data_IF_232271232618
#
_entry.id   IF_232271232618
#
_cell.length_a   1.000
_cell.length_b   1.000
_cell.length_c   1.000
_cell.angle_alpha   90.00
_cell.angle_beta   90.00
_cell.angle_gamma   90.00
#
_symmetry.space_group_name_H-M   'P 1'
#
loop_
_entity.id
_entity.type
_entity.pdbx_description
1 polymer ?
#
# COMPACT_ATOMS: atom_id res chain seq x y z
N UNK A 1 2.30 -7.19 -75.92
CA UNK A 1 1.18 -6.66 -75.72
C UNK A 1 0.58 -6.68 -74.19
N UNK A 2 1.01 -5.21 -73.56
CA UNK A 2 0.84 -5.24 -72.03
C UNK A 2 -0.56 -5.11 -71.80
N UNK A 3 -1.21 -5.96 -71.06
CA UNK A 3 -2.19 -5.95 -70.66
C UNK A 3 -2.32 -5.47 -69.34
N UNK A 4 -2.65 -4.47 -69.19
CA UNK A 4 -2.80 -3.21 -67.92
C UNK A 4 -4.28 -3.52 -67.29
N UNK A 5 -3.77 -4.42 -66.02
CA UNK A 5 -4.42 -3.47 -64.79
C UNK A 5 -6.09 -2.71 -65.02
N UNK A 6 -7.15 -3.63 -63.88
CA UNK A 6 -8.26 -3.26 -64.26
C UNK A 6 -8.35 -3.34 -62.67
N UNK A 7 -7.93 -2.59 -61.63
CA UNK A 7 -7.99 -2.63 -60.04
C UNK A 7 -9.12 -1.58 -60.39
N UNK A 8 -10.66 -1.77 -60.34
CA UNK A 8 -11.59 -0.18 -60.59
C UNK A 8 -12.36 -0.87 -59.21
N UNK A 9 -11.88 -0.25 -57.68
CA UNK A 9 -12.77 0.19 -56.71
C UNK A 9 -14.16 0.94 -57.48
N UNK A 10 -15.25 0.21 -57.81
CA UNK A 10 -16.39 0.99 -57.85
C UNK A 10 -17.07 1.75 -56.59
N UNK A 11 -17.03 2.96 -56.52
CA UNK A 11 -17.30 3.73 -55.95
C UNK A 11 -18.57 3.69 -55.40
N UNK A 12 -18.99 3.46 -54.03
CA UNK A 12 -20.32 2.74 -53.17
C UNK A 12 -21.48 3.66 -54.28
N UNK A 13 -22.50 3.20 -54.36
CA UNK A 13 -23.90 3.78 -55.07
C UNK A 13 -24.39 4.53 -53.91
N UNK A 14 -25.24 5.73 -54.35
CA UNK A 14 -26.10 6.45 -52.50
C UNK A 14 -26.69 5.42 -51.85
N UNK A 15 -27.74 4.39 -52.45
CA UNK A 15 -28.10 3.68 -51.79
C UNK A 15 -27.23 2.53 -50.96
N UNK A 16 -25.91 2.19 -51.40
CA UNK A 16 -25.05 1.12 -50.54
C UNK A 16 -24.55 2.10 -49.51
N UNK A 17 -24.43 3.51 -49.20
CA UNK A 17 -23.26 4.22 -47.99
C UNK A 17 -25.02 4.40 -47.21
N UNK A 18 -26.41 4.85 -48.03
CA UNK A 18 -27.63 5.24 -46.86
C UNK A 18 -27.84 3.73 -46.25
N UNK A 19 -27.02 2.26 -46.90
CA UNK A 19 -27.45 1.43 -46.02
C UNK A 19 -26.22 0.95 -45.30
N UNK A 20 -24.97 1.37 -45.35
CA UNK A 20 -23.89 1.51 -44.80
C UNK A 20 -24.38 2.14 -43.41
N UNK A 21 -24.65 3.60 -43.31
CA UNK A 21 -24.99 4.48 -42.18
C UNK A 21 -26.13 3.97 -41.36
N UNK A 22 -26.96 3.50 -42.15
CA UNK A 22 -28.20 2.59 -41.31
C UNK A 22 -27.82 1.44 -40.37
N UNK A 23 -26.76 0.45 -41.07
CA UNK A 23 -26.21 -0.37 -39.91
C UNK A 23 -25.51 0.35 -39.18
N UNK A 24 -24.91 1.36 -39.27
CA UNK A 24 -23.82 2.05 -38.14
C UNK A 24 -24.56 2.42 -37.12
N UNK A 25 -25.70 3.08 -37.64
CA UNK A 25 -26.99 4.18 -36.31
C UNK A 25 -27.25 2.86 -35.82
N UNK A 26 -27.69 1.94 -36.14
CA UNK A 26 -28.23 0.33 -35.79
C UNK A 26 -26.97 -0.13 -34.24
N UNK A 27 -25.91 -0.21 -34.73
CA UNK A 27 -24.62 -0.54 -33.93
C UNK A 27 -24.51 0.29 -33.03
N UNK A 28 -25.01 1.87 -33.11
CA UNK A 28 -24.64 2.79 -32.05
C UNK A 28 -25.82 3.04 -31.35
N UNK A 29 -27.02 2.59 -31.30
CA UNK A 29 -28.09 2.76 -30.59
C UNK A 29 -27.66 1.28 -30.05
N UNK A 30 -27.67 0.10 -30.44
CA UNK A 30 -27.29 -1.15 -29.90
C UNK A 30 -26.09 -0.90 -29.32
N UNK A 31 -25.14 -0.26 -28.82
CA UNK A 31 -23.75 0.02 -27.91
C UNK A 31 -24.53 0.82 -26.46
N UNK A 32 -25.44 1.81 -26.98
CA UNK A 32 -25.70 2.96 -25.97
C UNK A 32 -26.82 1.86 -25.13
N UNK A 33 -28.10 0.86 -25.58
CA UNK A 33 -28.52 -0.05 -25.02
C UNK A 33 -27.70 -0.98 -24.21
N UNK A 34 -27.10 -1.74 -24.92
CA UNK A 34 -26.17 -2.38 -23.96
C UNK A 34 -25.05 -1.70 -22.49
N UNK A 35 -25.14 -0.43 -22.95
CA UNK A 35 -24.56 0.38 -21.67
C UNK A 35 -25.52 0.80 -20.59
N UNK A 36 -26.86 0.82 -20.97
CA UNK A 36 -27.81 1.12 -19.91
C UNK A 36 -28.46 -0.70 -18.81
N UNK A 37 -28.49 -1.31 -20.25
CA UNK A 37 -28.56 -2.54 -19.61
C UNK A 37 -27.25 -2.74 -18.68
N UNK A 38 -25.98 -2.81 -18.38
CA UNK A 38 -24.85 -2.86 -17.99
C UNK A 38 -24.75 -1.79 -16.33
N UNK A 39 -25.75 -0.69 -16.80
CA UNK A 39 -25.84 0.46 -15.72
C UNK A 39 -27.44 -0.40 -14.44
N UNK A 40 -28.14 -1.22 -14.86
CA UNK A 40 -29.42 -1.65 -14.64
C UNK A 40 -28.69 -2.76 -13.86
N UNK A 41 -27.62 -3.53 -14.31
CA UNK A 41 -27.17 -4.76 -13.62
C UNK A 41 -26.37 -4.49 -12.59
N UNK A 42 -25.36 -3.19 -12.79
CA UNK A 42 -24.80 -2.77 -11.53
C UNK A 42 -25.43 -2.00 -10.40
N UNK A 43 -27.48 -1.86 -10.36
CA UNK A 43 -27.70 -1.28 -9.70
C UNK A 43 -28.52 -2.64 -9.18
N UNK A 44 -29.06 -3.48 -9.57
CA UNK A 44 -28.68 -4.83 -8.63
C UNK A 44 -28.52 -5.23 -8.04
N UNK A 45 -26.77 -4.95 -7.96
CA UNK A 45 -26.14 -5.05 -7.01
C UNK A 45 -25.40 -6.72 -7.55
N UNK A 46 -24.75 -7.06 -6.26
CA UNK A 46 -23.27 -7.95 -6.39
C UNK A 46 -23.43 -8.98 -7.33
N UNK A 47 -24.77 -10.13 -7.71
CA UNK A 47 -24.63 -10.70 -8.08
C UNK A 47 -24.98 -10.95 -9.32
N UNK A 48 -24.82 -9.45 -10.04
CA UNK A 48 -24.93 -9.27 -11.58
C UNK A 48 -24.25 -8.63 -11.95
N UNK A 49 -23.05 -8.38 -11.03
CA UNK A 49 -21.70 -7.78 -11.84
C UNK A 49 -20.75 -8.08 -12.79
N UNK A 50 -20.82 -9.47 -13.06
CA UNK A 50 -20.87 -10.52 -14.26
C UNK A 50 -21.37 -9.91 -15.34
N UNK A 51 -22.33 -10.03 -15.29
CA UNK A 51 -23.97 -9.62 -16.67
C UNK A 51 -23.44 -7.99 -17.00
N UNK A 52 -22.93 -7.15 -16.18
CA UNK A 52 -22.57 -5.82 -16.33
C UNK A 52 -21.40 -5.53 -17.05
N UNK A 53 -20.39 -6.43 -16.48
CA UNK A 53 -19.07 -6.45 -17.18
C UNK A 53 -18.96 -7.24 -19.27
N UNK A 54 -20.11 -8.36 -18.95
CA UNK A 54 -20.41 -8.60 -19.97
C UNK A 54 -21.06 -7.21 -21.23
N UNK A 55 -21.95 -6.92 -20.74
CA UNK A 55 -22.90 -5.82 -21.25
C UNK A 55 -21.86 -5.08 -21.95
N UNK A 56 -21.08 -4.33 -20.81
CA UNK A 56 -20.43 -3.15 -21.50
C UNK A 56 -18.96 -3.66 -21.88
N UNK A 57 -18.75 -4.90 -22.13
CA UNK A 57 -17.53 -5.36 -22.86
C UNK A 57 -18.26 -5.58 -24.58
N UNK A 58 -19.10 -5.96 -24.61
CA UNK A 58 -20.10 -6.32 -26.05
C UNK A 58 -20.33 -4.98 -26.39
N UNK A 59 -20.62 -4.02 -26.00
CA UNK A 59 -20.57 -2.63 -25.88
C UNK A 59 -19.39 -1.80 -26.79
N UNK A 60 -18.64 -2.04 -25.94
CA UNK A 60 -17.30 -2.13 -26.33
C UNK A 60 -16.67 -2.34 -27.68
N UNK A 61 -16.93 -3.85 -28.10
CA UNK A 61 -16.58 -4.55 -28.82
C UNK A 61 -17.56 -4.02 -30.06
N UNK A 62 -18.28 -3.35 -30.32
CA UNK A 62 -19.15 -2.89 -31.55
C UNK A 62 -18.58 -2.00 -31.73
N UNK A 63 -17.35 -1.46 -31.35
CA UNK A 63 -16.48 -0.25 -32.00
C UNK A 63 -17.21 1.03 -32.79
N UNK A 64 -18.26 1.00 -32.64
CA UNK A 64 -18.95 2.19 -32.80
C UNK A 64 -19.38 3.87 -32.23
N UNK A 65 -19.26 3.82 -31.37
CA UNK A 65 -19.21 4.50 -30.31
C UNK A 65 -18.14 5.85 -30.08
N UNK A 66 -18.05 7.14 -30.30
CA UNK A 66 -17.12 7.68 -29.72
C UNK A 66 -16.43 7.64 -28.89
N UNK A 67 -15.14 8.16 -29.01
CA UNK A 67 -13.96 7.71 -27.66
C UNK A 67 -14.49 8.61 -26.60
N UNK A 68 -15.10 9.27 -26.47
CA UNK A 68 -15.14 9.60 -25.02
C UNK A 68 -16.70 8.98 -24.28
N UNK A 69 -17.61 8.34 -25.67
CA UNK A 69 -18.06 7.51 -25.28
C UNK A 69 -18.12 6.35 -24.80
N UNK A 70 -17.07 6.01 -25.42
CA UNK A 70 -16.02 4.13 -25.08
C UNK A 70 -15.72 4.43 -24.28
N UNK A 71 -14.30 5.75 -23.85
CA UNK A 71 -14.01 6.06 -22.27
C UNK A 71 -14.92 5.85 -21.05
N UNK A 72 -16.46 6.32 -21.11
CA UNK A 72 -17.19 6.24 -20.39
C UNK A 72 -17.72 4.96 -19.93
N UNK A 73 -17.67 3.68 -20.89
CA UNK A 73 -18.10 2.26 -21.15
C UNK A 73 -16.77 1.62 -20.20
N UNK A 74 -15.50 1.90 -20.53
CA UNK A 74 -14.30 1.50 -19.79
C UNK A 74 -14.30 2.13 -18.47
N UNK A 75 -14.67 3.31 -18.16
CA UNK A 75 -14.80 3.73 -17.04
C UNK A 75 -15.39 3.31 -15.61
N UNK A 76 -17.00 2.41 -16.76
CA UNK A 76 -17.81 1.95 -15.65
C UNK A 76 -17.68 0.35 -15.82
N UNK A 77 -16.82 -0.57 -16.26
CA UNK A 77 -16.39 -1.65 -16.62
C UNK A 77 -15.53 -1.55 -15.60
N UNK A 78 -13.99 -0.77 -14.97
CA UNK A 78 -13.50 -0.25 -14.22
C UNK A 78 -14.43 -0.34 -12.61
N UNK A 79 -15.37 0.51 -13.16
CA UNK A 79 -16.04 1.23 -11.90
C UNK A 79 -16.71 -0.40 -11.02
N UNK A 80 -16.88 -1.40 -12.03
CA UNK A 80 -17.92 -2.76 -11.62
C UNK A 80 -16.59 -3.75 -11.20
N UNK A 81 -15.02 -3.77 -12.04
CA UNK A 81 -13.87 -4.78 -11.42
C UNK A 81 -14.02 -4.10 -9.72
N UNK A 82 -13.58 -2.96 -9.61
CA UNK A 82 -13.68 -2.22 -8.12
C UNK A 82 -14.67 -3.02 -6.94
N UNK A 83 -15.53 -3.15 -7.66
CA UNK A 83 -16.56 -3.65 -6.78
C UNK A 83 -16.51 -4.87 -6.69
N UNK A 84 -15.88 -5.77 -7.47
CA UNK A 84 -15.45 -7.11 -7.35
C UNK A 84 -14.11 -7.51 -6.91
N UNK A 85 -13.47 -6.24 -6.58
CA UNK A 85 -11.99 -6.26 -5.55
C UNK A 85 -11.25 -6.81 -7.38
N UNK A 86 -11.21 -6.95 -8.01
CA UNK A 86 -10.73 -7.22 -9.46
C UNK A 86 -9.67 -5.61 -9.52
N UNK A 87 -8.95 -5.53 -8.69
CA UNK A 87 -8.40 -3.90 -8.83
C UNK A 87 -7.34 -3.79 -10.27
N UNK A 88 -6.05 -5.17 -10.37
CA UNK A 88 -5.72 -4.75 -11.83
C UNK A 88 -6.25 -4.74 -13.08
N UNK A 89 -7.29 -5.35 -12.91
CA UNK A 89 -8.11 -5.41 -14.27
C UNK A 89 -9.14 -3.96 -14.43
N UNK A 90 -9.28 -3.45 -12.95
CA UNK A 90 -9.70 -1.91 -12.93
C UNK A 90 -9.08 -1.14 -13.38
N UNK A 91 -7.71 -1.00 -12.87
CA UNK A 91 -6.75 -0.18 -12.91
C UNK A 91 -6.99 -0.02 -14.89
N UNK A 92 -6.30 -1.18 -15.45
CA UNK A 92 -6.60 -1.30 -17.12
C UNK A 92 -7.73 -0.63 -17.72
N UNK A 93 -8.63 -0.82 -16.81
CA UNK A 93 -9.94 -0.76 -17.95
C UNK A 93 -9.91 1.44 -17.44
N UNK A 94 -9.10 1.67 -16.59
CA UNK A 94 -9.17 3.21 -16.06
C UNK A 94 -8.22 4.07 -16.66
N UNK A 95 -7.39 3.33 -17.13
CA UNK A 95 -6.41 3.60 -17.90
C UNK A 95 -6.72 3.83 -19.59
N UNK A 96 -7.18 2.58 -19.99
CA UNK A 96 -7.77 2.87 -21.56
C UNK A 96 -8.59 3.77 -21.63
N UNK A 97 -10.04 4.11 -20.35
CA UNK A 97 -10.22 5.62 -20.19
C UNK A 97 -10.06 6.61 -20.49
N UNK A 98 -8.93 6.99 -19.68
CA UNK A 98 -7.86 7.66 -19.70
C UNK A 98 -7.35 8.51 -21.02
N UNK A 99 -6.67 7.29 -21.38
CA UNK A 99 -6.14 7.44 -22.92
C UNK A 99 -7.05 8.00 -23.97
N UNK A 100 -8.59 7.67 -23.82
CA UNK A 100 -9.26 7.94 -24.77
C UNK A 100 -10.10 9.22 -24.43
N UNK A 101 -10.22 9.90 -22.92
CA UNK A 101 -10.62 10.87 -22.70
C UNK A 101 -10.03 11.09 -21.36
N UNK A 102 -8.66 12.18 -21.59
CA UNK A 102 -8.20 12.84 -20.49
C UNK A 102 -9.13 13.86 -19.78
N UNK A 103 -10.14 13.91 -20.04
CA UNK A 103 -11.43 15.24 -18.97
C UNK A 103 -11.83 14.32 -18.65
N UNK A 104 -12.57 12.86 -18.40
CA UNK A 104 -13.02 12.07 -17.44
C UNK A 104 -12.83 11.81 -16.13
N UNK A 105 -13.04 12.98 -15.30
CA UNK A 105 -12.35 12.80 -13.89
C UNK A 105 -12.71 11.52 -12.99
N UNK A 106 -13.96 10.75 -13.64
CA UNK A 106 -14.16 9.39 -13.34
C UNK A 106 -13.07 8.09 -13.15
N UNK A 107 -12.66 8.50 -14.86
CA UNK A 107 -11.80 7.31 -14.91
C UNK A 107 -10.30 7.62 -13.52
N UNK A 108 -9.90 8.78 -13.83
CA UNK A 108 -8.94 9.35 -12.88
C UNK A 108 -8.96 8.65 -11.31
N UNK A 109 -10.33 8.95 -11.17
CA UNK A 109 -10.61 8.59 -9.28
C UNK A 109 -10.31 6.96 -9.45
N UNK A 110 -11.01 6.28 -10.51
CA UNK A 110 -11.28 5.02 -10.32
C UNK A 110 -9.94 4.48 -10.76
N UNK A 111 -9.10 4.81 -11.72
CA UNK A 111 -7.59 4.63 -11.24
C UNK A 111 -6.93 4.63 -10.16
N UNK A 112 -6.96 5.73 -9.71
CA UNK A 112 -6.22 6.13 -8.05
C UNK A 112 -7.00 5.27 -7.07
N UNK A 113 -7.98 5.09 -6.59
CA UNK A 113 -8.80 4.01 -5.97
C UNK A 113 -7.94 2.27 -6.28
N UNK A 114 -8.13 2.32 -7.82
CA UNK A 114 -7.29 0.89 -8.06
C UNK A 114 -6.05 0.61 -7.60
N UNK A 115 -5.07 1.60 -8.26
CA UNK A 115 -3.61 1.99 -7.63
C UNK A 115 -3.37 1.85 -6.56
N UNK A 116 -4.31 3.00 -5.51
CA UNK A 116 -3.86 2.80 -4.30
C UNK A 116 -4.64 1.22 -3.35
N UNK A 117 -5.58 0.53 -3.91
CA UNK A 117 -5.53 -1.34 -3.98
C UNK A 117 -4.65 -2.11 -3.87
N UNK A 118 -3.81 -1.79 -5.08
CA UNK A 118 -2.39 -2.61 -5.27
C UNK A 118 -1.20 -2.01 -4.59
N UNK A 119 -1.19 -1.14 -3.91
CA UNK A 119 -0.02 -0.51 -3.24
C UNK A 119 0.85 0.48 -3.89
N UNK A 120 0.07 0.59 -4.70
CA UNK A 120 1.14 1.52 -5.97
C UNK A 120 0.30 3.14 -5.85
N UNK A 121 1.61 3.78 -4.62
CA UNK A 121 0.98 4.32 -4.29
C UNK A 121 1.91 6.17 -4.99
N UNK A 122 2.53 5.73 -5.39
CA UNK A 122 3.49 6.73 -6.53
C UNK A 122 1.90 7.05 -7.63
N UNK A 123 1.97 5.93 -8.42
CA UNK A 123 0.88 5.83 -9.53
C UNK A 123 -0.46 6.45 -8.68
N UNK A 124 -1.44 6.16 -8.02
CA UNK A 124 -2.19 6.34 -7.36
C UNK A 124 -1.96 8.10 -6.63
N UNK A 125 -1.02 8.73 -6.75
CA UNK A 125 -1.24 10.05 -6.40
C UNK A 125 -1.19 10.82 -7.92
N UNK A 126 -0.26 10.25 -8.83
CA UNK A 126 -0.60 10.74 -10.13
C UNK A 126 -1.93 10.88 -10.66
N UNK A 127 -2.44 9.86 -10.73
CA UNK A 127 -3.55 10.36 -11.34
C UNK A 127 -5.03 11.04 -10.36
N UNK A 128 -4.30 10.92 -9.00
CA UNK A 128 -5.28 11.70 -8.57
C UNK A 128 -5.13 13.48 -8.44
N UNK A 129 -3.82 13.56 -9.07
CA UNK A 129 -3.08 14.96 -9.79
C UNK A 129 -4.20 15.64 -10.81
N UNK A 130 -3.57 14.64 -11.52
CA UNK A 130 -4.64 14.82 -12.97
C UNK A 130 -5.69 15.25 -13.01
N UNK A 131 -6.63 14.21 -12.01
CA UNK A 131 -7.93 13.97 -12.06
C UNK A 131 -8.60 15.61 -11.44
N UNK A 132 -6.99 16.35 -10.52
CA UNK A 132 -8.13 17.13 -9.55
C UNK A 132 -7.53 18.56 -10.52
N UNK A 133 -6.72 18.33 -11.66
CA UNK A 133 -6.13 19.39 -12.41
C UNK A 133 -7.81 19.55 -13.57
N UNK A 134 -7.96 18.67 -14.11
CA UNK A 134 -9.70 18.09 -14.47
C UNK A 134 -10.85 18.95 -14.13
N UNK A 135 -10.88 18.66 -12.50
CA UNK A 135 -12.14 19.04 -11.61
C UNK A 135 -11.19 19.57 -10.22
N UNK A 136 -11.50 20.92 -10.03
CA UNK A 136 -11.05 21.65 -9.64
C UNK A 136 -11.64 21.34 -7.86
N UNK A 137 -12.89 20.76 -7.96
CA UNK A 137 -13.81 20.83 -6.89
C UNK A 137 -14.28 19.73 -6.55
N UNK A 138 -13.55 18.84 -6.55
CA UNK A 138 -13.82 17.46 -6.50
C UNK A 138 -13.12 16.75 -4.91
N UNK A 139 -14.10 16.65 -3.84
CA UNK A 139 -13.83 16.38 -2.79
C UNK A 139 -13.06 15.06 -2.60
N UNK A 140 -13.52 13.93 -3.18
CA UNK A 140 -13.56 12.63 -3.24
C UNK A 140 -12.37 12.46 -3.26
N UNK A 141 -11.32 13.08 -4.73
CA UNK A 141 -9.87 12.51 -5.07
C UNK A 141 -9.17 13.55 -3.65
N UNK A 142 -9.63 14.32 -3.32
CA UNK A 142 -9.03 15.38 -2.18
C UNK A 142 -8.77 15.01 -0.85
N UNK A 143 -10.06 13.75 -0.65
CA UNK A 143 -9.83 12.60 0.49
C UNK A 143 -9.16 11.73 -0.13
N UNK A 144 -9.05 11.35 -1.26
CA UNK A 144 -8.41 10.01 -1.62
C UNK A 144 -6.54 10.87 -1.54
N UNK A 145 -6.25 11.10 -2.39
CA UNK A 145 -5.10 11.93 -2.02
C UNK A 145 -4.55 12.18 -0.72
N UNK A 146 -5.23 12.69 0.64
CA UNK A 146 -5.03 12.69 1.86
C UNK A 146 -4.26 11.01 2.36
N UNK A 147 -5.18 10.34 1.74
CA UNK A 147 -5.56 8.99 2.41
C UNK A 147 -4.17 8.06 1.82
N UNK A 148 -3.58 8.83 0.65
CA UNK A 148 -2.45 7.72 -0.14
C UNK A 148 -1.15 8.76 0.45
N UNK A 149 -1.59 10.23 0.61
CA UNK A 149 0.02 10.76 1.84
C UNK A 149 0.07 10.45 2.67
N UNK A 150 -0.94 9.99 3.62
CA UNK A 150 -0.80 9.23 5.23
C UNK A 150 -0.18 7.81 5.02
N UNK A 151 -0.64 6.97 4.08
CA UNK A 151 -0.18 5.78 3.74
C UNK A 151 1.62 6.14 3.35
N UNK A 152 1.89 7.01 2.53
CA UNK A 152 3.52 7.06 1.99
C UNK A 152 4.36 7.93 3.05
N UNK A 153 3.76 8.10 3.88
CA UNK A 153 4.48 8.86 4.89
C UNK A 153 4.44 8.20 6.26
N UNK A 154 3.37 7.26 6.43
CA UNK A 154 3.95 6.00 7.13
C UNK A 154 4.78 4.38 6.90
N UNK A 155 4.80 4.55 5.75
CA UNK A 155 5.96 3.85 5.14
C UNK A 155 7.41 4.32 4.91
N UNK A 156 7.27 5.37 4.79
CA UNK A 156 8.34 6.25 4.96
C UNK A 156 9.19 6.43 6.11
N UNK A 157 8.32 6.42 7.52
CA UNK A 157 8.84 6.33 8.79
C UNK A 157 8.83 4.68 9.07
N UNK A 158 8.18 4.13 8.94
CA UNK A 158 8.88 2.71 8.92
C UNK A 158 10.19 1.98 8.20
N UNK A 159 10.68 2.66 7.13
CA UNK A 159 11.54 2.03 6.27
C UNK A 159 12.66 2.81 6.67
N UNK A 160 12.39 4.23 6.81
CA UNK A 160 13.10 4.82 8.03
C UNK A 160 14.05 4.15 9.33
N UNK A 161 12.39 3.84 9.97
CA UNK A 161 12.89 3.07 11.38
C UNK A 161 13.79 2.15 11.52
N UNK A 162 13.20 1.16 10.41
CA UNK A 162 14.20 0.16 9.87
C UNK A 162 15.49 0.21 9.37
N UNK A 163 15.59 1.22 8.52
CA UNK A 163 17.38 1.47 8.43
C UNK A 163 18.05 2.02 9.58
N UNK A 164 17.47 2.76 10.74
CA UNK A 164 17.65 3.01 11.41
C UNK A 164 18.26 1.85 12.90
N UNK A 165 17.31 1.41 12.77
CA UNK A 165 18.03 -0.11 13.19
C UNK A 165 19.34 -0.93 12.59
N UNK A 166 19.09 -1.13 11.22
CA UNK A 166 19.88 -1.65 10.94
C UNK A 166 21.18 -1.12 10.81
N UNK A 167 21.36 0.45 10.75
CA UNK A 167 22.73 0.85 11.22
C UNK A 167 22.93 0.85 12.05
N UNK A 168 22.45 1.04 13.64
CA UNK A 168 22.52 0.64 14.96
C UNK A 168 23.29 -0.68 15.21
N UNK A 169 22.15 -1.57 14.57
CA UNK A 169 22.68 -3.22 14.57
C UNK A 169 24.03 -3.52 14.01
N UNK A 170 24.41 -2.38 12.87
CA UNK A 170 25.77 -3.08 11.94
C UNK A 170 27.23 -2.28 13.21
N UNK A 171 26.82 -1.12 13.54
CA UNK A 171 27.77 -0.20 14.82
C UNK A 171 27.87 -1.35 16.07
N UNK A 172 27.09 -1.99 16.34
CA UNK A 172 27.13 -2.90 17.38
C UNK A 172 27.58 -4.00 17.10
N UNK A 173 27.19 -4.73 16.09
CA UNK A 173 28.50 -5.50 15.65
C UNK A 173 29.64 -5.22 15.45
N UNK A 174 30.05 -4.38 15.02
CA UNK A 174 31.67 -3.86 14.78
C UNK A 174 32.34 -3.25 16.27
N UNK A 175 31.52 -2.76 17.02
CA UNK A 175 31.72 -2.71 18.58
C UNK A 175 32.31 -4.13 19.02
N UNK A 176 31.68 -4.70 19.25
CA UNK A 176 31.36 -6.40 19.48
C UNK A 176 32.75 -6.49 19.21
N UNK A 177 33.01 -6.95 17.63
CA UNK A 177 34.21 -7.33 16.63
C UNK A 177 35.63 -7.00 17.47
N UNK A 178 35.74 -5.44 17.32
CA UNK A 178 36.09 -4.36 17.56
C UNK A 178 37.31 -4.54 19.45
N UNK A 179 36.51 -4.97 20.20
CA UNK A 179 36.44 -5.25 21.19
C UNK A 179 36.99 -6.63 21.60
N UNK A 180 36.89 -7.73 20.81
CA UNK A 180 37.20 -9.51 20.77
C UNK A 180 36.09 -10.01 21.55
N UNK A 181 34.71 -9.98 21.57
CA UNK A 181 33.79 -10.09 22.41
C UNK A 181 33.41 -11.47 22.07
N UNK A 182 33.58 -12.45 22.77
CA UNK A 182 32.79 -14.00 22.31
C UNK A 182 31.25 -13.74 22.99
N UNK A 183 30.01 -13.56 21.82
CA UNK A 183 28.34 -14.13 22.06
C UNK A 183 28.62 -15.30 22.05
N UNK A 184 27.99 -16.02 23.32
CA UNK A 184 27.68 -17.29 23.54
C UNK A 184 26.05 -17.36 23.21
N UNK A 185 25.51 -19.08 23.91
CA UNK A 185 24.31 -18.79 23.49
C UNK A 185 23.23 -18.10 24.89
N UNK A 186 22.28 -17.65 24.29
CA UNK A 186 21.73 -17.13 25.43
C UNK A 186 21.06 -18.20 26.58
N UNK A 187 21.80 -17.95 27.52
CA UNK A 187 21.61 -19.31 28.87
C UNK A 187 20.50 -18.88 29.74
N UNK A 188 20.14 -17.48 29.76
CA UNK A 188 19.70 -17.28 30.60
C UNK A 188 18.17 -16.06 30.53
N UNK A 189 17.47 -16.13 29.15
CA UNK A 189 16.91 -15.45 28.31
C UNK A 189 15.48 -15.48 29.08
N UNK A 190 15.15 -16.08 30.03
CA UNK A 190 13.60 -15.90 30.56
C UNK A 190 14.05 -14.93 31.79
N UNK A 191 15.23 -14.77 32.48
CA UNK A 191 15.55 -14.26 33.69
C UNK A 191 16.00 -12.99 32.90
N UNK A 192 16.63 -12.52 32.00
CA UNK A 192 17.27 -11.20 31.39
C UNK A 192 15.97 -10.21 30.29
N UNK A 193 14.96 -11.45 29.88
CA UNK A 193 14.00 -10.40 29.31
C UNK A 193 14.69 -10.91 27.78
N UNK A 194 14.25 -10.06 26.49
CA UNK A 194 14.55 -9.58 25.26
C UNK A 194 15.58 -8.70 25.12
N UNK A 195 16.22 -7.90 26.32
CA UNK A 195 17.07 -6.82 26.47
C UNK A 195 18.29 -7.13 25.76
N UNK A 196 18.79 -6.32 25.12
CA UNK A 196 20.21 -6.34 24.02
C UNK A 196 20.90 -5.44 24.62
N UNK A 197 22.77 -5.79 24.14
CA UNK A 197 23.61 -4.91 24.33
C UNK A 197 23.14 -3.72 23.37
N UNK A 198 23.17 -2.34 24.09
CA UNK A 198 22.78 -0.84 23.28
C UNK A 198 24.65 -0.52 23.15
N UNK A 199 24.77 0.37 21.63
CA UNK A 199 25.53 1.24 21.98
C UNK A 199 25.43 2.42 21.64
N UNK A 200 26.10 3.29 22.62
CA UNK A 200 25.84 4.97 23.14
C UNK A 200 26.46 5.82 22.14
N UNK A 201 26.30 6.95 21.70
CA UNK A 201 26.61 8.41 21.23
C UNK A 201 28.09 8.41 21.51
N UNK A 202 28.50 7.98 22.13
CA UNK A 202 29.81 8.00 23.05
C UNK A 202 30.72 6.38 22.30
N UNK A 203 30.37 5.74 21.58
CA UNK A 203 30.62 4.25 21.10
C UNK A 203 31.29 3.56 22.42
N UNK A 204 30.21 3.95 23.98
CA UNK A 204 30.11 3.18 24.55
C UNK A 204 29.51 2.46 25.24
N UNK A 205 29.80 0.67 25.28
CA UNK A 205 29.08 -0.53 25.19
C UNK A 205 28.23 -0.30 26.29
N UNK A 206 26.81 -0.60 26.39
CA UNK A 206 26.27 -0.76 27.23
C UNK A 206 25.33 -2.35 27.60
N UNK A 207 25.29 -2.94 29.18
CA UNK A 207 25.51 -4.59 29.27
C UNK A 207 24.22 -4.85 29.65
N UNK A 208 23.45 -5.62 29.35
CA UNK A 208 22.22 -6.34 30.73
C UNK A 208 23.02 -7.42 31.54
N UNK A 209 23.31 -7.17 32.97
CA UNK A 209 24.03 -8.09 33.94
C UNK A 209 23.16 -9.03 34.41
N UNK A 210 23.31 -10.29 34.34
CA UNK A 210 22.54 -10.76 35.64
C UNK A 210 23.57 -11.15 36.36
N UNK A 211 23.10 -10.92 37.98
CA UNK A 211 23.91 -11.25 39.11
C UNK A 211 23.20 -12.48 39.41
N UNK A 212 24.26 -13.40 39.70
CA UNK A 212 23.28 -14.88 40.43
C UNK A 212 24.13 -15.15 41.92
N UNK A 213 23.54 -15.23 42.47
CA UNK A 213 23.67 -15.85 43.93
C UNK A 213 23.41 -17.00 44.34
N UNK A 214 24.79 -17.75 44.35
CA UNK A 214 23.85 -19.11 44.46
C UNK A 214 24.15 -19.96 45.60
N UNK A 215 24.23 -19.00 46.66
CA UNK A 215 24.53 -19.52 48.23
C UNK A 215 22.65 -19.41 48.75
N UNK A 216 22.15 -18.38 47.99
CA UNK A 216 20.59 -17.57 48.38
C UNK A 216 19.72 -18.04 47.43
N UNK A 217 20.25 -18.94 45.91
CA UNK A 217 19.34 -18.99 45.52
C UNK A 217 18.57 -18.00 44.36
N UNK A 218 19.32 -16.60 44.56
CA UNK A 218 18.47 -15.27 44.07
C UNK A 218 19.42 -14.58 42.73
N UNK A 219 18.68 -13.48 42.47
CA UNK A 219 19.07 -12.81 40.76
C UNK A 219 18.91 -11.84 40.97
N UNK A 220 19.68 -10.58 40.73
CA UNK A 220 19.37 -9.32 40.70
C UNK A 220 19.99 -9.28 39.33
N UNK A 221 19.13 -7.86 38.14
CA UNK A 221 19.70 -7.86 37.13
C UNK A 221 20.04 -5.82 36.87
N UNK A 222 21.02 -6.02 36.08
CA UNK A 222 21.63 -4.47 36.02
C UNK A 222 20.80 -4.61 34.62
N UNK A 223 19.95 -3.45 34.55
CA UNK A 223 19.29 -3.27 33.06
C UNK A 223 20.20 -2.86 31.76
N UNK A 224 21.45 -1.86 32.56
CA UNK A 224 21.97 -0.84 31.32
C UNK A 224 23.50 -0.91 32.45
N UNK A 225 24.44 -1.75 32.08
CA UNK A 225 26.03 -1.39 32.88
C UNK A 225 26.47 -1.00 31.80
N UNK A 226 27.19 0.42 32.12
CA UNK A 226 28.60 0.75 31.33
C UNK A 226 29.88 0.20 31.72
N UNK A 227 30.29 -0.25 30.01
CA UNK A 227 31.53 -0.58 30.28
C UNK A 227 32.66 -0.04 30.47
N UNK A 228 32.25 1.12 30.75
CA UNK A 228 33.60 1.93 31.87
C UNK A 228 33.56 2.02 32.98
N UNK A 229 31.91 1.82 33.46
CA UNK A 229 32.04 1.61 35.17
C UNK A 229 32.31 0.30 35.85
N UNK A 230 32.59 0.20 37.00
CA UNK A 230 33.04 -0.74 38.10
C UNK A 230 31.40 -1.31 38.76
N UNK A 231 31.86 -2.63 38.97
CA UNK A 231 30.96 -3.50 39.49
C UNK A 231 30.54 -2.81 41.15
N UNK A 232 31.52 -2.20 42.12
CA UNK A 232 31.73 -1.38 43.40
C UNK A 232 30.39 -0.59 43.32
N UNK A 233 29.92 0.23 42.20
CA UNK A 233 29.48 1.28 42.18
C UNK A 233 28.09 0.69 42.21
N UNK A 234 27.84 -0.55 41.32
CA UNK A 234 26.20 -0.98 41.54
C UNK A 234 25.95 -1.61 42.30
N UNK A 235 27.14 -2.73 42.56
CA UNK A 235 26.84 -3.84 44.30
C UNK A 235 26.24 -2.78 45.30
N UNK A 236 27.13 -1.66 45.37
CA UNK A 236 26.82 -0.94 46.72
C UNK A 236 25.42 -0.22 46.49
N UNK A 237 24.76 -0.14 45.52
CA UNK A 237 23.24 0.47 45.33
C UNK A 237 22.84 -0.72 45.88
N UNK A 238 23.16 -2.15 45.16
CA UNK A 238 21.86 -3.46 45.59
C UNK A 238 21.91 -3.04 47.10
N UNK A 239 23.40 -3.68 47.37
CA UNK A 239 23.59 -4.01 48.86
C UNK A 239 23.28 -2.89 49.72
N UNK A 240 22.72 -1.92 49.56
CA UNK A 240 22.47 -1.32 50.20
C UNK A 240 20.57 -1.51 50.44
N UNK A 241 20.04 -1.59 51.92
CA UNK A 241 18.56 -1.78 51.83
C UNK A 241 18.37 -0.46 51.56
N UNK A 242 17.41 -0.49 51.21
CA UNK A 242 16.33 0.90 51.64
C UNK A 242 15.73 0.95 52.81
N UNK A 243 16.04 2.13 53.45
CA UNK A 243 15.81 1.75 54.93
C UNK A 243 13.70 1.75 55.17
N UNK A 244 13.14 1.80 54.07
CA UNK A 244 11.54 1.93 54.00
C UNK A 244 11.05 0.01 54.27
N UNK A 245 11.93 -1.03 54.07
CA UNK A 245 10.94 -2.26 53.99
C UNK A 245 11.27 -2.80 55.57
N UNK A 246 12.01 -2.38 56.44
CA UNK A 246 12.25 -2.68 57.47
C UNK A 246 10.83 -2.08 58.31
N UNK A 247 10.30 -1.18 58.33
CA UNK A 247 9.60 -0.62 59.12
C UNK A 247 7.80 -0.74 58.88
N UNK A 248 7.66 -2.04 57.57
CA UNK A 248 6.43 -2.71 57.31
C UNK A 248 6.20 -4.04 58.22
N UNK A 249 7.37 -4.65 58.41
CA UNK A 249 7.54 -5.98 58.71
C UNK A 249 7.44 -6.40 60.25
N UNK A 250 7.45 -5.28 61.12
CA UNK A 250 7.85 -4.86 62.55
C UNK A 250 6.50 -4.35 63.39
N UNK A 251 5.27 -3.82 62.65
CA UNK A 251 3.70 -3.54 62.62
C UNK A 251 2.97 -4.37 62.37
N UNK A 252 3.36 -5.96 62.35
CA UNK A 252 1.72 -6.50 62.19
C UNK A 252 2.11 -7.19 63.59
N UNK A 253 1.96 -7.05 64.35
CA UNK A 253 1.46 -7.71 65.58
C UNK A 253 0.84 -6.96 66.70
N UNK A 254 -0.68 -6.60 66.24
CA UNK A 254 -1.82 -7.10 66.97
C UNK A 254 -3.43 -7.23 66.29
#
# INVERSE_FOLDING_TARGET
MALMMGGGSEALNESERADLDAIEALKVSGAHELKEQGNQYVKKGKKHYSDAIDCYTRAINQKALSESDTSVLFANRAHVNLLLGNSRRALTDAEEAIKLSPSNFKAHYRAAKAALSLDLLTEATSFCQAGIEQSLDNDELKKLLKQISLRQSQRENRDAQAAKALVASKDLASAIEDRGLKLGRAMYQELTGLKKPILDVNNILHWPVLLLYAEVMSSDIIEDFCETETFSFHLDMISFPMPFLLLFLLNSKF
#
